data_IF_118701499090
#
_entry.id   IF_118701499090
#
_cell.length_a   1.000
_cell.length_b   1.000
_cell.length_c   1.000
_cell.angle_alpha   90.00
_cell.angle_beta   90.00
_cell.angle_gamma   90.00
#
_symmetry.space_group_name_H-M   'P 1'
#
loop_
_entity.id
_entity.type
_entity.pdbx_description
1 polymer ?
#
# COMPACT_ATOMS: atom_id res chain seq x y z
N UNK A 1 12.00 -12.28 5.51
CA UNK A 1 13.29 -11.81 5.08
C UNK A 1 13.69 -11.57 4.06
N UNK A 2 14.57 -10.48 3.71
CA UNK A 2 15.05 -10.57 2.01
C UNK A 2 16.09 -11.45 2.07
N UNK A 3 16.58 -12.66 0.86
CA UNK A 3 17.62 -13.18 0.84
C UNK A 3 19.10 -12.71 0.93
N UNK A 4 19.28 -11.24 0.82
CA UNK A 4 20.13 -10.74 0.29
C UNK A 4 20.63 -9.58 1.53
N UNK A 5 19.43 -9.25 2.07
CA UNK A 5 20.07 -8.39 3.67
C UNK A 5 19.40 -8.97 4.93
N UNK A 6 19.37 -8.37 5.61
CA UNK A 6 19.67 -8.32 6.72
C UNK A 6 19.83 -7.00 7.96
N UNK A 7 18.90 -7.00 8.55
CA UNK A 7 17.43 -7.22 9.05
C UNK A 7 16.83 -6.36 7.55
N UNK A 8 15.83 -7.51 7.18
CA UNK A 8 14.52 -6.57 6.33
C UNK A 8 13.80 -7.25 6.40
N UNK A 9 12.80 -6.75 7.48
CA UNK A 9 11.22 -7.77 7.59
C UNK A 9 10.81 -6.63 8.35
N UNK A 10 9.18 -6.77 8.45
CA UNK A 10 8.24 -6.19 9.12
C UNK A 10 7.77 -6.93 10.84
N UNK A 11 8.49 -6.09 12.04
CA UNK A 11 8.58 -6.65 13.08
C UNK A 11 7.42 -6.24 13.68
N UNK A 12 6.78 -7.05 14.80
CA UNK A 12 5.71 -6.51 15.85
C UNK A 12 5.80 -5.68 16.79
N UNK A 13 5.49 -4.36 17.12
CA UNK A 13 5.30 -3.02 17.97
C UNK A 13 3.87 -3.03 19.22
N UNK A 14 4.49 -2.84 19.73
CA UNK A 14 3.07 -2.66 21.30
C UNK A 14 1.57 -2.17 20.39
N UNK A 15 2.00 -1.18 19.31
CA UNK A 15 0.34 -0.76 18.74
C UNK A 15 -0.07 -0.87 17.33
N UNK A 16 1.13 -1.77 16.45
CA UNK A 16 0.94 -2.45 15.59
C UNK A 16 2.57 -3.00 15.17
N UNK A 17 2.99 -2.53 13.76
CA UNK A 17 3.87 -3.00 13.04
C UNK A 17 4.69 -2.16 12.35
N UNK A 18 6.17 -2.43 12.33
CA UNK A 18 7.49 -1.36 11.57
C UNK A 18 7.99 -2.40 10.64
N UNK A 19 7.84 -1.56 9.91
CA UNK A 19 9.23 -2.45 8.68
C UNK A 19 10.26 -1.33 8.98
N UNK A 20 11.72 -2.39 8.83
CA UNK A 20 12.83 -2.32 9.37
C UNK A 20 13.52 -2.48 7.95
N UNK A 21 14.44 -1.81 7.76
CA UNK A 21 15.17 -2.50 6.31
C UNK A 21 16.88 -1.74 6.90
N UNK A 22 17.90 -2.56 6.59
CA UNK A 22 19.31 -2.29 6.80
C UNK A 22 20.47 -2.89 5.84
N UNK A 23 20.29 -2.16 4.51
CA UNK A 23 21.00 -2.11 3.37
C UNK A 23 22.23 -2.61 3.43
N UNK A 24 23.02 -1.77 4.10
CA UNK A 24 24.35 -1.65 3.94
C UNK A 24 24.54 -1.76 5.81
N UNK A 25 25.84 -1.84 6.62
CA UNK A 25 26.67 -1.34 7.42
C UNK A 25 26.20 -0.47 8.49
N UNK A 26 26.30 0.61 7.55
CA UNK A 26 25.80 1.68 8.64
C UNK A 26 24.33 1.86 8.61
N UNK A 27 23.39 1.00 8.36
CA UNK A 27 22.15 0.81 8.72
C UNK A 27 22.10 0.06 10.16
N UNK A 28 23.10 -1.03 10.33
CA UNK A 28 23.34 -1.80 10.55
C UNK A 28 23.45 -1.20 12.58
N UNK A 29 24.91 -0.97 12.54
CA UNK A 29 25.27 0.38 13.60
C UNK A 29 24.31 0.91 13.72
N UNK A 30 23.50 1.90 12.83
CA UNK A 30 22.49 2.52 13.56
C UNK A 30 21.06 1.65 14.09
N UNK A 31 20.50 0.28 13.76
CA UNK A 31 20.37 -0.20 13.89
C UNK A 31 20.55 -0.81 15.78
N UNK A 32 21.55 -0.78 15.85
CA UNK A 32 22.45 -1.43 17.35
C UNK A 32 22.00 -0.47 18.37
N UNK A 33 22.78 0.69 18.18
CA UNK A 33 22.59 1.96 18.62
C UNK A 33 20.67 2.06 19.16
N UNK A 34 20.01 1.89 18.05
CA UNK A 34 18.75 2.61 18.36
C UNK A 34 18.12 1.66 19.33
N UNK A 35 18.58 0.33 19.40
CA UNK A 35 18.04 -0.68 20.49
C UNK A 35 18.71 -0.28 21.56
N UNK A 36 20.16 0.64 21.75
CA UNK A 36 20.42 0.64 22.69
C UNK A 36 21.73 -0.72 22.72
N UNK A 37 22.03 -1.38 22.26
CA UNK A 37 22.25 -2.69 21.61
C UNK A 37 23.96 -2.33 21.29
N UNK A 38 25.34 -1.52 21.14
CA UNK A 38 26.07 -1.21 20.46
C UNK A 38 26.82 -2.60 20.59
N UNK A 39 27.14 -3.63 21.22
CA UNK A 39 27.47 -4.58 21.54
C UNK A 39 27.68 -5.80 20.32
N UNK A 40 26.29 -5.75 20.35
CA UNK A 40 25.90 -6.28 19.13
C UNK A 40 26.50 -6.06 17.35
N UNK A 41 27.24 -4.80 17.18
CA UNK A 41 28.20 -4.55 16.45
C UNK A 41 29.62 -5.93 16.13
N UNK A 42 30.12 -6.15 17.48
CA UNK A 42 31.21 -6.81 17.60
C UNK A 42 30.45 -8.69 17.97
N UNK A 43 29.64 -8.22 17.86
CA UNK A 43 28.86 -10.32 17.78
C UNK A 43 29.13 -11.00 16.45
N UNK A 44 29.96 -11.82 16.87
CA UNK A 44 30.23 -12.91 15.27
C UNK A 44 29.30 -13.19 14.43
N UNK A 45 28.15 -13.19 15.42
CA UNK A 45 26.51 -13.85 14.53
C UNK A 45 26.09 -12.60 13.93
N UNK A 46 26.56 -11.59 14.02
CA UNK A 46 25.92 -10.40 13.62
C UNK A 46 26.76 -9.18 12.59
N UNK A 47 28.17 -9.29 12.82
CA UNK A 47 29.33 -8.36 12.68
C UNK A 47 28.98 -7.79 11.39
N UNK A 48 28.29 -9.25 10.73
CA UNK A 48 28.92 -8.77 8.69
C UNK A 48 27.20 -9.88 7.86
N UNK A 49 27.14 -8.68 6.82
CA UNK A 49 25.70 -9.00 6.37
C UNK A 49 25.25 -10.66 5.68
N UNK A 50 26.42 -11.63 5.93
CA UNK A 50 26.85 -12.52 5.50
C UNK A 50 26.06 -13.42 6.67
N UNK A 51 26.99 -13.13 7.93
CA UNK A 51 26.95 -13.40 9.18
C UNK A 51 25.23 -13.43 9.87
N UNK A 52 24.48 -12.14 9.52
CA UNK A 52 23.30 -11.74 10.03
C UNK A 52 22.53 -12.68 8.84
N UNK A 53 22.60 -12.97 7.83
CA UNK A 53 21.78 -14.08 6.84
C UNK A 53 22.04 -15.17 7.37
N UNK A 54 22.87 -16.06 8.05
CA UNK A 54 23.10 -16.83 7.96
C UNK A 54 22.40 -17.38 9.81
N UNK A 55 22.04 -16.38 10.39
CA UNK A 55 21.31 -16.44 12.14
C UNK A 55 20.08 -15.76 11.75
N UNK A 56 19.11 -15.19 10.70
CA UNK A 56 18.20 -14.37 10.81
C UNK A 56 17.29 -14.70 11.68
N UNK A 57 16.91 -16.02 11.58
CA UNK A 57 15.75 -16.22 12.93
C UNK A 57 16.56 -15.52 14.37
N UNK A 58 17.68 -16.06 14.76
CA UNK A 58 18.13 -15.18 15.93
C UNK A 58 18.19 -13.61 15.81
N UNK A 59 18.39 -13.17 14.69
CA UNK A 59 18.03 -11.63 14.42
C UNK A 59 16.83 -10.97 14.83
N UNK A 60 16.17 -11.39 14.07
CA UNK A 60 14.71 -11.22 13.82
C UNK A 60 13.73 -11.54 15.11
N UNK A 61 14.48 -12.41 16.34
CA UNK A 61 13.82 -12.59 17.37
C UNK A 61 14.19 -11.70 18.20
N UNK A 62 15.45 -10.86 18.33
CA UNK A 62 16.16 -9.97 18.81
C UNK A 62 15.73 -8.59 18.58
N UNK A 63 15.29 -8.57 17.18
CA UNK A 63 14.58 -6.78 17.10
C UNK A 63 13.56 -7.01 17.49
N UNK A 64 12.39 -7.86 17.17
CA UNK A 64 11.35 -8.18 17.41
C UNK A 64 10.99 -8.50 19.16
N UNK A 65 11.80 -8.54 20.01
CA UNK A 65 12.22 -8.43 21.71
C UNK A 65 12.28 -7.09 21.84
N UNK A 66 12.74 -6.09 20.53
CA UNK A 66 12.88 -4.77 21.35
C UNK A 66 11.59 -4.09 20.60
N UNK A 67 11.45 -4.19 19.70
CA UNK A 67 10.04 -3.69 19.19
C UNK A 67 8.73 -3.74 19.38
N UNK A 68 8.67 -4.77 19.86
CA UNK A 68 7.17 -5.33 20.75
C UNK A 68 7.26 -4.48 22.14
N UNK A 69 8.13 -4.22 22.48
CA UNK A 69 8.22 -3.27 23.81
C UNK A 69 8.04 -1.59 23.57
N UNK A 70 7.64 -0.80 22.41
CA UNK A 70 7.84 0.45 22.19
C UNK A 70 6.61 0.15 21.00
N UNK A 71 5.75 1.78 21.21
CA UNK A 71 4.99 2.46 20.06
C UNK A 71 5.52 2.91 19.12
N UNK A 72 4.90 2.12 17.91
CA UNK A 72 5.52 2.30 16.67
C UNK A 72 6.17 3.65 16.19
N UNK A 73 5.22 4.93 17.11
CA UNK A 73 6.24 6.00 16.63
C UNK A 73 7.03 6.45 17.55
N UNK A 74 7.80 5.66 18.54
CA UNK A 74 8.84 5.89 19.24
C UNK A 74 9.88 5.42 18.39
N UNK A 75 9.61 3.83 17.87
CA UNK A 75 10.39 2.98 16.82
C UNK A 75 11.25 3.92 15.75
N UNK A 76 9.89 4.00 14.80
CA UNK A 76 10.60 5.23 14.10
C UNK A 76 11.30 6.51 14.48
N UNK A 77 11.10 7.08 15.44
CA UNK A 77 12.16 8.43 15.74
C UNK A 77 13.06 7.94 15.85
N UNK A 78 13.44 6.65 17.13
CA UNK A 78 14.38 6.12 17.38
C UNK A 78 15.48 6.04 15.86
N UNK A 79 14.56 5.12 15.11
CA UNK A 79 15.64 4.75 13.62
C UNK A 79 15.76 5.98 13.00
N UNK A 80 14.72 7.11 12.80
CA UNK A 80 15.25 7.87 12.12
C UNK A 80 16.26 8.83 12.68
N UNK A 81 16.47 9.12 14.03
CA UNK A 81 17.71 9.64 14.75
C UNK A 81 19.09 9.26 14.31
N UNK A 82 18.42 7.51 14.46
CA UNK A 82 20.09 6.35 14.24
C UNK A 82 20.42 6.69 12.63
N UNK A 83 19.65 7.30 11.70
CA UNK A 83 19.83 6.93 10.22
C UNK A 83 19.15 5.91 9.59
N UNK A 84 18.70 5.07 10.25
CA UNK A 84 18.20 3.71 9.54
C UNK A 84 16.58 3.81 9.30
N UNK A 85 16.60 3.37 7.80
CA UNK A 85 14.87 3.21 7.14
C UNK A 85 14.26 2.31 7.81
N UNK A 86 13.13 3.05 8.76
CA UNK A 86 12.48 2.60 9.12
C UNK A 86 11.07 3.24 9.06
N UNK A 87 10.02 2.49 8.69
CA UNK A 87 8.33 3.03 8.60
C UNK A 87 7.40 2.35 9.60
N UNK A 88 6.37 3.22 9.98
CA UNK A 88 4.93 2.10 10.65
C UNK A 88 4.29 1.63 9.65
N UNK A 89 3.96 0.32 9.89
CA UNK A 89 2.67 -0.37 8.85
C UNK A 89 1.53 0.30 9.03
N UNK A 90 0.55 0.85 8.38
CA UNK A 90 -0.39 1.54 8.32
C UNK A 90 -1.58 0.72 7.66
N UNK A 91 -2.79 0.96 8.86
CA UNK A 91 -3.48 0.17 8.31
C UNK A 91 -4.52 1.32 7.69
N UNK A 92 -5.77 0.72 6.64
CA UNK A 92 -6.63 1.46 5.94
C UNK A 92 -7.24 2.67 5.90
N UNK A 93 -7.61 2.90 7.36
CA UNK A 93 -7.97 3.87 7.71
C UNK A 93 -7.35 5.12 7.88
N UNK A 94 -5.79 4.37 8.75
CA UNK A 94 -4.79 5.01 8.99
C UNK A 94 -4.14 5.81 7.91
N UNK A 95 -4.05 5.29 6.33
CA UNK A 95 -3.85 5.96 4.94
C UNK A 95 -5.16 6.62 4.81
N UNK A 96 -6.47 6.11 4.87
CA UNK A 96 -7.54 6.99 4.11
C UNK A 96 -7.17 8.50 4.76
N UNK A 97 -6.55 8.59 5.77
CA UNK A 97 -6.72 9.94 6.70
C UNK A 97 -5.37 10.70 6.81
N UNK A 98 -4.59 10.01 6.05
CA UNK A 98 -3.10 10.57 5.88
C UNK A 98 -3.00 11.88 5.05
N UNK A 99 -2.63 13.14 5.70
CA UNK A 99 -2.58 14.44 5.25
C UNK A 99 -1.22 14.22 3.97
N UNK A 100 -0.82 13.47 3.93
CA UNK A 100 0.52 13.68 3.08
C UNK A 100 -0.36 13.22 0.89
N UNK A 101 -1.21 12.16 1.50
CA UNK A 101 -1.99 11.65 0.58
C UNK A 101 -3.20 12.62 0.23
N UNK A 102 -3.47 13.19 1.17
CA UNK A 102 -4.45 14.48 0.51
C UNK A 102 -4.03 15.56 -0.18
N UNK A 103 -2.93 16.55 0.92
CA UNK A 103 -2.12 16.98 0.01
C UNK A 103 -1.38 17.32 -0.99
N UNK A 104 -0.95 15.45 -1.56
CA UNK A 104 -0.32 15.01 -2.96
C UNK A 104 -1.91 15.18 -3.83
N UNK A 105 -3.31 15.41 -3.56
CA UNK A 105 -4.29 14.72 -4.47
C UNK A 105 -4.30 13.24 -4.92
N UNK A 106 -3.35 12.46 -4.13
CA UNK A 106 -3.46 10.74 -4.07
C UNK A 106 -5.32 10.42 -3.63
N UNK A 107 -5.71 11.03 -3.25
CA UNK A 107 -6.94 10.30 -2.51
C UNK A 107 -8.09 12.18 -2.60
N UNK A 108 -9.39 11.58 -3.35
CA UNK A 108 -10.01 12.27 -3.71
C UNK A 108 -11.10 11.90 -3.56
N UNK A 109 -12.18 12.43 -2.84
CA UNK A 109 -13.71 12.12 -2.63
C UNK A 109 -14.72 12.82 -4.19
N UNK A 110 -15.25 11.19 -4.26
CA UNK A 110 -16.24 11.73 -5.47
C UNK A 110 -17.80 11.32 -4.89
N UNK A 111 -18.61 11.45 -5.06
CA UNK A 111 -20.59 11.44 -4.68
C UNK A 111 -20.44 10.14 -6.17
N UNK A 112 -20.84 9.22 -4.94
CA UNK A 112 -21.21 8.01 -5.91
C UNK A 112 -22.79 7.58 -5.92
N UNK A 113 -23.14 7.46 -6.99
CA UNK A 113 -24.93 7.81 -6.98
C UNK A 113 -25.62 6.60 -6.02
N UNK A 114 -24.58 5.26 -5.67
CA UNK A 114 -25.66 4.40 -4.42
C UNK A 114 -24.46 4.30 -3.30
N UNK A 115 -23.80 4.80 -3.29
CA UNK A 115 -22.54 4.34 -1.99
C UNK A 115 -22.74 6.19 -1.31
N UNK A 116 -22.97 7.24 -1.44
CA UNK A 116 -22.58 8.50 -1.69
C UNK A 116 -21.43 8.93 -1.87
N UNK A 117 -20.90 9.49 -0.41
CA UNK A 117 -19.56 10.09 -1.15
C UNK A 117 -18.63 9.15 -0.38
N UNK A 118 -17.80 8.67 -1.60
CA UNK A 118 -16.27 7.69 -1.59
C UNK A 118 -15.23 8.14 -1.83
N UNK A 119 -14.29 7.39 -0.99
CA UNK A 119 -12.85 7.48 -1.41
C UNK A 119 -11.90 6.96 -2.57
N UNK A 120 -11.72 7.90 -3.81
CA UNK A 120 -10.69 6.66 -4.56
C UNK A 120 -9.39 7.36 -4.62
N UNK A 121 -8.70 6.76 -5.31
CA UNK A 121 -7.15 6.64 -5.05
C UNK A 121 -6.98 7.32 -6.54
N UNK A 122 -5.42 8.34 -7.03
CA UNK A 122 -5.32 8.44 -8.45
C UNK A 122 -3.88 7.41 -8.24
N UNK A 123 -3.91 7.41 -9.93
CA UNK A 123 -2.79 7.08 -9.82
C UNK A 123 -1.33 7.78 -9.39
N UNK A 124 -0.68 7.10 -9.02
CA UNK A 124 0.80 7.40 -8.92
C UNK A 124 1.86 8.04 -10.13
N UNK A 125 1.54 7.79 -11.00
CA UNK A 125 1.77 8.79 -12.54
C UNK A 125 1.25 9.81 -12.86
N UNK A 126 1.94 10.51 -12.45
CA UNK A 126 1.68 12.15 -12.81
C UNK A 126 2.32 12.55 -13.88
N UNK A 127 1.19 12.51 -15.08
CA UNK A 127 2.11 13.57 -16.25
C UNK A 127 2.01 15.24 -16.29
N UNK A 128 2.86 15.66 -16.31
CA UNK A 128 3.45 17.17 -15.94
C UNK A 128 2.50 17.73 -16.60
N UNK A 129 2.36 17.74 -18.30
CA UNK A 129 1.52 18.62 -19.10
C UNK A 129 0.24 18.09 -19.50
N UNK A 130 0.24 16.78 -19.01
CA UNK A 130 -1.37 16.29 -19.44
C UNK A 130 -2.65 16.99 -17.80
N UNK A 131 -3.25 17.05 -18.45
CA UNK A 131 -4.66 17.47 -17.49
C UNK A 131 -4.89 16.41 -16.82
N UNK A 132 -5.28 16.55 -15.55
CA UNK A 132 -6.26 15.38 -14.73
C UNK A 132 -7.36 15.36 -15.21
N UNK A 133 -7.81 13.53 -15.70
CA UNK A 133 -8.84 13.46 -15.76
C UNK A 133 -9.81 13.55 -14.26
N UNK A 134 -11.26 13.76 -14.90
CA UNK A 134 -12.26 13.79 -13.94
C UNK A 134 -11.98 12.45 -13.40
N UNK A 135 -12.92 12.16 -12.31
CA UNK A 135 -13.09 11.10 -11.80
C UNK A 135 -14.53 10.69 -11.64
N UNK A 136 -14.67 10.18 -12.19
CA UNK A 136 -16.28 9.36 -12.31
C UNK A 136 -16.61 8.09 -11.72
N UNK A 137 -17.61 7.82 -10.98
CA UNK A 137 -18.23 6.53 -10.88
C UNK A 137 -17.71 5.42 -11.09
N UNK A 138 -17.77 4.29 -10.80
CA UNK A 138 -17.83 3.33 -11.80
C UNK A 138 -19.44 2.75 -12.10
N UNK A 139 -18.69 2.92 -13.80
CA UNK A 139 -19.90 2.43 -14.25
C UNK A 139 -20.71 1.32 -13.88
N UNK A 140 -22.41 1.07 -13.77
CA UNK A 140 -22.65 -0.28 -13.73
C UNK A 140 -22.59 -1.24 -15.15
N UNK A 141 -22.33 -2.73 -14.65
CA UNK A 141 -23.02 -3.46 -15.22
C UNK A 141 -23.83 -3.16 -16.48
N UNK A 142 -23.11 -3.09 -18.04
CA UNK A 142 -24.19 -2.95 -19.02
C UNK A 142 -24.87 -1.11 -19.30
N UNK A 143 -23.82 -0.65 -18.48
CA UNK A 143 -24.76 0.95 -18.39
C UNK A 143 -24.17 1.59 -19.57
N UNK A 144 -22.99 1.20 -20.24
CA UNK A 144 -22.49 2.05 -21.25
C UNK A 144 -22.53 1.18 -22.29
N UNK A 145 -23.60 0.18 -22.63
CA UNK A 145 -23.43 -1.31 -23.89
C UNK A 145 -24.26 -0.45 -24.69
N UNK A 146 -25.35 0.53 -24.61
CA UNK A 146 -26.20 1.31 -25.76
C UNK A 146 -25.25 1.81 -26.58
N UNK A 147 -24.40 3.40 -25.50
CA UNK A 147 -23.52 4.15 -26.35
C UNK A 147 -22.26 3.42 -27.07
N UNK A 148 -21.54 2.29 -26.54
CA UNK A 148 -20.74 1.83 -26.94
C UNK A 148 -21.29 0.68 -28.56
N UNK A 149 -22.02 0.46 -28.16
CA UNK A 149 -22.31 -0.40 -29.56
C UNK A 149 -22.99 0.29 -30.38
N UNK A 150 -23.69 1.27 -30.52
CA UNK A 150 -23.95 2.08 -31.61
C UNK A 150 -22.76 2.99 -31.99
N UNK A 151 -21.63 3.62 -31.32
CA UNK A 151 -20.67 4.30 -31.36
C UNK A 151 -19.75 3.70 -32.20
N UNK A 152 -19.16 2.33 -31.51
CA UNK A 152 -18.17 1.50 -32.04
C UNK A 152 -18.77 0.56 -32.97
N UNK A 153 -19.76 0.23 -33.71
CA UNK A 153 -19.96 -0.99 -34.08
C UNK A 153 -21.47 0.05 -34.81
N UNK A 154 -21.73 0.91 -34.92
CA UNK A 154 -22.63 1.40 -35.43
C UNK A 154 -23.90 0.35 -35.45
N UNK A 155 -24.38 0.31 -34.55
CA UNK A 155 -25.87 -1.05 -34.05
C UNK A 155 -26.78 0.28 -33.99
N UNK A 156 -27.96 0.03 -34.40
CA UNK A 156 -29.24 0.92 -34.40
C UNK A 156 -29.81 0.31 -33.06
N UNK A 157 -30.49 1.13 -32.40
CA UNK A 157 -31.24 1.22 -31.31
C UNK A 157 -32.55 -0.44 -31.02
N UNK A 158 -32.98 -1.04 -32.06
CA UNK A 158 -33.77 -2.38 -32.32
C UNK A 158 -32.70 -3.23 -32.80
N UNK A 159 -31.69 -2.79 -33.21
CA UNK A 159 -30.08 -4.46 -32.79
C UNK A 159 -30.03 -4.73 -31.76
N UNK A 160 -29.68 -3.50 -31.12
CA UNK A 160 -29.07 -3.29 -29.17
C UNK A 160 -30.02 -4.19 -28.69
N UNK A 161 -31.84 -3.53 -28.74
CA UNK A 161 -32.39 -4.24 -27.58
C UNK A 161 -32.69 -5.70 -28.25
N UNK A 162 -32.76 -5.87 -29.47
CA UNK A 162 -32.71 -7.26 -29.56
C UNK A 162 -31.83 -8.18 -29.40
N UNK A 163 -30.08 -8.06 -29.48
CA UNK A 163 -29.38 -8.76 -28.22
C UNK A 163 -29.85 -8.51 -26.73
N UNK A 164 -30.14 -7.71 -26.26
CA UNK A 164 -30.51 -7.91 -25.18
C UNK A 164 -31.83 -8.68 -24.63
N UNK A 165 -32.46 -9.09 -25.45
CA UNK A 165 -33.75 -10.07 -25.66
C UNK A 165 -33.13 -11.13 -25.92
N UNK A 166 -31.90 -11.30 -26.21
CA UNK A 166 -31.62 -12.80 -26.60
C UNK A 166 -30.58 -12.95 -25.57
N UNK A 167 -30.25 -12.38 -24.72
CA UNK A 167 -29.26 -12.56 -23.29
C UNK A 167 -27.80 -11.91 -23.90
N UNK A 168 -27.69 -11.81 -24.84
CA UNK A 168 -26.48 -11.24 -25.23
C UNK A 168 -25.41 -10.48 -24.62
N UNK A 169 -26.49 -9.20 -24.18
CA UNK A 169 -25.60 -8.25 -23.39
C UNK A 169 -26.56 -7.71 -21.87
N UNK A 170 -25.88 -7.65 -21.14
CA UNK A 170 -27.02 -7.49 -19.58
C UNK A 170 -27.78 -5.95 -20.01
N UNK A 171 -28.51 -5.48 -19.16
CA UNK A 171 -29.17 -4.63 -19.42
C UNK A 171 -29.50 -3.92 -17.86
N UNK A 172 -28.90 -2.58 -17.86
CA UNK A 172 -28.54 -1.84 -16.58
C UNK A 172 -29.26 -1.45 -15.67
N UNK A 173 -30.74 -2.04 -16.11
CA UNK A 173 -31.74 -2.10 -15.33
C UNK A 173 -32.40 -2.87 -14.84
N UNK A 174 -31.49 -4.43 -14.69
CA UNK A 174 -31.73 -5.21 -13.61
C UNK A 174 -30.82 -5.43 -12.56
N UNK A 175 -31.60 -5.20 -11.31
CA UNK A 175 -30.81 -5.63 -9.81
C UNK A 175 -29.91 -6.95 -9.83
N UNK A 176 -28.89 -6.63 -9.28
CA UNK A 176 -27.74 -7.81 -9.46
C UNK A 176 -28.14 -8.23 -7.96
N UNK A 177 -28.77 -9.41 -7.86
CA UNK A 177 -28.50 -10.38 -6.65
C UNK A 177 -27.09 -10.70 -6.84
N UNK A 178 -26.29 -10.61 -6.08
CA UNK A 178 -24.89 -11.53 -5.40
C UNK A 178 -25.19 -12.00 -4.93
#
# INVERSE_FOLDING_TARGET
GGLAEAPYNVYPAADGHVAIISVNENHWTGLTRAMERPELDDDPRFAAVRDRLAHIDALDALVSAWTETLPRAEIVARCKAAKVPCAAVRDLLEVTRDPHLHARGMLREIAHPEYGDILVHRSPVILRDAAVPDYVPSARLGEHNADVLASVLGLSSPEIEALARAGAIVSSQEPQTW
#
